data_IF_136966266595
#
_entry.id   IF_136966266595
#
_cell.length_a   1.000
_cell.length_b   1.000
_cell.length_c   1.000
_cell.angle_alpha   90.00
_cell.angle_beta   90.00
_cell.angle_gamma   90.00
#
_symmetry.space_group_name_H-M   'P 1'
#
loop_
_entity.id
_entity.type
_entity.pdbx_description
1 polymer ?
#
# COMPACT_ATOMS: atom_id res chain seq x y z
N UNK A 1 -85.31 -72.94 -31.65
CA UNK A 1 -85.17 -73.12 -32.94
C UNK A 1 -85.54 -71.94 -33.75
N UNK A 2 -85.09 -71.13 -34.74
CA UNK A 2 -83.39 -70.99 -34.61
C UNK A 2 -82.98 -69.64 -35.23
N UNK A 3 -81.72 -69.01 -35.26
CA UNK A 3 -81.17 -68.18 -36.16
C UNK A 3 -81.60 -67.55 -37.30
N UNK A 4 -81.23 -66.25 -37.88
CA UNK A 4 -79.48 -65.92 -37.74
C UNK A 4 -79.85 -64.54 -38.22
N UNK A 5 -78.57 -63.22 -37.54
CA UNK A 5 -77.88 -62.23 -38.14
C UNK A 5 -78.32 -60.74 -38.89
N UNK A 6 -77.83 -60.20 -38.76
CA UNK A 6 -77.24 -58.66 -39.04
C UNK A 6 -78.03 -57.22 -39.28
N UNK A 7 -77.77 -56.30 -39.04
CA UNK A 7 -76.17 -55.16 -39.12
C UNK A 7 -76.02 -54.11 -38.55
N UNK A 8 -75.61 -53.32 -38.12
CA UNK A 8 -75.39 -52.06 -37.56
C UNK A 8 -76.44 -50.74 -37.58
N UNK A 9 -75.32 -49.48 -37.69
CA UNK A 9 -74.70 -49.71 -36.15
C UNK A 9 -75.18 -47.79 -35.37
N UNK A 10 -74.42 -47.58 -33.75
CA UNK A 10 -73.89 -46.20 -33.86
C UNK A 10 -72.58 -46.32 -32.91
N UNK A 11 -71.74 -45.86 -32.93
CA UNK A 11 -70.71 -45.33 -31.99
C UNK A 11 -69.54 -45.37 -32.09
N UNK A 12 -69.03 -43.84 -32.09
CA UNK A 12 -67.15 -43.40 -31.29
C UNK A 12 -66.18 -44.08 -32.53
N UNK A 13 -65.79 -43.18 -32.92
CA UNK A 13 -64.07 -42.78 -33.15
C UNK A 13 -63.88 -41.43 -32.87
N UNK A 14 -62.90 -41.45 -31.83
CA UNK A 14 -62.74 -40.15 -31.06
C UNK A 14 -61.32 -39.19 -32.63
N UNK A 15 -61.64 -38.07 -32.59
CA UNK A 15 -60.78 -36.81 -33.05
C UNK A 15 -59.93 -36.04 -32.16
N UNK A 16 -58.78 -36.24 -31.75
CA UNK A 16 -57.87 -35.27 -31.14
C UNK A 16 -57.55 -34.55 -31.76
N UNK A 17 -58.22 -32.96 -31.98
CA UNK A 17 -57.96 -31.73 -32.47
C UNK A 17 -56.99 -31.33 -31.36
N UNK A 18 -55.49 -31.61 -31.02
CA UNK A 18 -55.10 -30.80 -30.26
C UNK A 18 -54.94 -29.74 -29.86
N UNK A 19 -55.35 -28.35 -29.43
CA UNK A 19 -55.49 -26.98 -29.39
C UNK A 19 -53.63 -26.41 -28.75
N UNK A 20 -52.97 -26.29 -30.06
CA UNK A 20 -51.77 -25.96 -29.01
C UNK A 20 -52.08 -24.54 -28.69
N UNK A 21 -51.67 -25.04 -27.23
CA UNK A 21 -51.87 -23.67 -26.29
C UNK A 21 -50.47 -22.41 -26.62
N UNK A 22 -50.23 -22.34 -27.99
CA UNK A 22 -49.39 -20.80 -28.10
C UNK A 22 -50.02 -19.68 -27.70
N UNK A 23 -49.35 -19.45 -26.39
CA UNK A 23 -49.63 -17.84 -25.88
C UNK A 23 -49.62 -17.27 -27.19
N UNK A 24 -50.98 -15.92 -27.29
CA UNK A 24 -50.68 -15.32 -28.73
C UNK A 24 -49.34 -14.27 -28.41
N UNK A 25 -48.74 -14.02 -29.77
CA UNK A 25 -47.69 -13.08 -29.68
C UNK A 25 -47.92 -11.71 -29.26
N UNK A 26 -48.92 -11.27 -29.38
CA UNK A 26 -49.07 -9.73 -28.89
C UNK A 26 -49.23 -9.82 -27.57
N UNK A 27 -49.22 -10.88 -26.67
CA UNK A 27 -49.47 -10.94 -24.96
C UNK A 27 -47.88 -10.80 -24.63
N UNK A 28 -47.41 -11.72 -25.36
CA UNK A 28 -45.45 -11.57 -24.83
C UNK A 28 -44.95 -10.11 -25.21
N UNK A 29 -44.88 -9.63 -26.26
CA UNK A 29 -44.69 -8.06 -26.40
C UNK A 29 -45.08 -6.88 -25.37
N UNK A 30 -46.55 -6.97 -25.23
CA UNK A 30 -46.75 -6.20 -23.92
C UNK A 30 -46.15 -7.05 -22.71
N UNK A 31 -45.94 -8.02 -21.90
CA UNK A 31 -45.10 -8.45 -20.59
C UNK A 31 -43.65 -8.43 -20.90
N UNK A 32 -42.90 -7.93 -22.06
CA UNK A 32 -41.56 -7.80 -22.08
C UNK A 32 -41.13 -6.40 -21.97
N UNK A 33 -41.76 -5.66 -22.94
CA UNK A 33 -42.48 -4.31 -22.63
C UNK A 33 -42.52 -3.74 -21.10
N UNK A 34 -43.65 -4.38 -20.58
CA UNK A 34 -43.62 -4.28 -19.53
C UNK A 34 -42.37 -4.29 -18.35
N UNK A 35 -41.86 -5.13 -18.31
CA UNK A 35 -40.83 -5.39 -17.60
C UNK A 35 -38.93 -4.42 -18.24
N UNK A 36 -39.03 -3.75 -19.61
CA UNK A 36 -37.83 -3.42 -19.76
C UNK A 36 -38.73 -2.17 -19.02
N UNK A 37 -39.45 -1.66 -19.47
CA UNK A 37 -40.35 -0.30 -18.52
C UNK A 37 -40.05 -0.22 -16.74
N UNK A 38 -39.95 -1.41 -16.12
CA UNK A 38 -39.53 -2.04 -15.55
C UNK A 38 -38.11 -1.75 -14.88
N UNK A 39 -37.25 -2.12 -15.58
CA UNK A 39 -35.49 -1.92 -15.34
C UNK A 39 -35.48 -0.66 -15.46
N UNK A 40 -35.73 0.08 -17.01
CA UNK A 40 -35.51 1.78 -17.05
C UNK A 40 -35.96 2.67 -15.62
N UNK A 41 -36.92 2.57 -14.94
CA UNK A 41 -37.02 2.91 -13.38
C UNK A 41 -35.87 2.31 -12.62
N UNK A 42 -35.69 1.34 -12.23
CA UNK A 42 -34.58 0.79 -11.54
C UNK A 42 -33.64 1.63 -11.43
N UNK A 43 -33.19 1.24 -13.20
CA UNK A 43 -31.92 2.37 -13.34
C UNK A 43 -32.14 3.47 -13.46
N UNK A 44 -32.55 4.46 -13.70
CA UNK A 44 -32.94 5.84 -13.14
C UNK A 44 -32.60 6.03 -11.78
N UNK A 45 -33.33 5.43 -11.15
CA UNK A 45 -33.15 5.37 -9.40
C UNK A 45 -31.96 5.34 -9.00
N UNK A 46 -31.48 4.09 -9.48
CA UNK A 46 -29.77 3.72 -9.17
C UNK A 46 -28.63 5.00 -9.85
N UNK A 47 -29.13 5.33 -10.64
CA UNK A 47 -28.66 6.69 -11.34
C UNK A 47 -28.40 7.83 -10.22
N UNK A 48 -29.45 8.40 -9.53
CA UNK A 48 -29.94 8.89 -8.93
C UNK A 48 -29.49 8.78 -7.61
N UNK A 49 -29.20 7.44 -6.95
CA UNK A 49 -28.37 7.36 -6.21
C UNK A 49 -27.03 7.51 -6.03
N UNK A 50 -26.80 7.22 -6.89
CA UNK A 50 -24.89 7.21 -7.97
C UNK A 50 -24.72 8.67 -7.08
N UNK A 51 -25.22 9.26 -8.34
CA UNK A 51 -25.44 11.01 -8.29
C UNK A 51 -25.37 11.64 -6.62
N UNK A 52 -26.37 11.05 -5.60
CA UNK A 52 -26.52 11.66 -4.28
C UNK A 52 -24.78 11.23 -3.47
N UNK A 53 -25.04 9.79 -4.03
CA UNK A 53 -23.72 9.35 -2.96
C UNK A 53 -22.03 10.17 -3.14
N UNK A 54 -22.33 10.43 -4.81
CA UNK A 54 -21.08 11.21 -5.45
C UNK A 54 -21.19 12.25 -4.92
N UNK A 55 -22.43 13.23 -4.84
CA UNK A 55 -22.22 14.67 -4.19
C UNK A 55 -22.16 14.98 -2.85
N UNK A 56 -22.53 13.80 -1.95
CA UNK A 56 -22.14 14.10 -0.45
C UNK A 56 -20.79 13.46 -0.21
N UNK A 57 -19.92 12.02 -1.27
CA UNK A 57 -18.66 11.97 -1.31
C UNK A 57 -17.52 13.27 -1.59
N UNK A 58 -18.48 14.57 -2.52
CA UNK A 58 -17.57 15.79 -2.78
C UNK A 58 -17.75 16.57 -1.77
N UNK A 59 -19.18 16.93 -1.22
CA UNK A 59 -19.28 17.60 0.00
C UNK A 59 -17.96 17.26 1.31
N UNK A 60 -17.78 16.09 1.40
CA UNK A 60 -16.96 15.69 2.66
C UNK A 60 -16.30 15.62 2.21
N UNK A 61 -15.43 15.29 0.64
CA UNK A 61 -14.17 15.70 0.25
C UNK A 61 -13.46 17.54 0.63
N UNK A 62 -14.73 18.12 0.67
CA UNK A 62 -14.59 19.76 0.72
C UNK A 62 -14.35 20.00 2.04
N UNK A 63 -15.29 19.51 2.56
CA UNK A 63 -15.19 19.38 4.27
C UNK A 63 -13.97 18.99 5.02
N UNK A 64 -13.13 18.18 4.04
CA UNK A 64 -12.28 17.11 4.37
C UNK A 64 -10.72 18.61 3.76
N UNK A 65 -11.19 19.00 2.71
CA UNK A 65 -9.95 19.84 2.70
C UNK A 65 -10.14 21.39 3.26
N UNK A 66 -11.07 21.71 3.87
CA UNK A 66 -10.83 22.33 4.80
C UNK A 66 -10.29 22.07 6.31
N UNK A 67 -10.43 21.16 7.03
CA UNK A 67 -8.98 20.45 7.96
C UNK A 67 -8.09 19.74 7.69
N UNK A 68 -7.69 19.66 6.28
CA UNK A 68 -6.51 19.03 6.16
C UNK A 68 -5.49 20.55 5.80
N UNK A 69 -5.92 21.95 5.94
CA UNK A 69 -4.80 22.74 6.18
C UNK A 69 -4.32 22.63 7.70
N UNK A 70 -4.73 21.75 8.76
CA UNK A 70 -4.13 21.60 10.47
C UNK A 70 -3.44 20.49 10.52
N UNK A 71 -3.92 19.74 9.16
CA UNK A 71 -4.07 17.83 9.92
C UNK A 71 -3.27 17.45 8.50
N UNK A 72 -2.65 17.52 7.43
CA UNK A 72 -2.18 16.58 6.81
C UNK A 72 -0.74 16.04 6.68
N UNK A 73 0.12 16.36 7.90
CA UNK A 73 0.57 15.49 8.67
C UNK A 73 0.40 14.12 8.83
N UNK A 74 -1.15 13.95 9.55
CA UNK A 74 -1.64 12.87 10.64
C UNK A 74 -2.32 11.85 8.84
N UNK A 75 -2.23 12.13 8.14
CA UNK A 75 -3.17 11.15 6.94
C UNK A 75 -1.88 10.63 6.22
N UNK A 76 -0.54 11.06 5.65
CA UNK A 76 0.59 10.74 4.79
C UNK A 76 0.98 10.07 5.57
N UNK A 77 0.92 9.61 6.84
CA UNK A 77 1.95 9.03 7.85
C UNK A 77 1.41 7.74 8.56
N UNK A 78 0.12 7.52 8.22
CA UNK A 78 -0.24 6.26 8.41
C UNK A 78 -0.51 4.82 7.83
N UNK A 79 -0.48 3.67 8.72
CA UNK A 79 0.14 2.70 8.35
C UNK A 79 -0.52 2.36 6.87
N UNK A 80 -1.51 2.50 6.66
CA UNK A 80 -2.51 2.18 5.52
C UNK A 80 -2.33 3.00 4.11
N UNK A 81 -1.98 4.18 4.52
CA UNK A 81 -1.59 5.02 3.41
C UNK A 81 -0.12 4.72 3.24
N UNK A 82 0.55 4.53 3.77
CA UNK A 82 1.94 3.74 3.45
C UNK A 82 1.87 2.37 2.63
N UNK A 83 1.02 1.38 3.69
CA UNK A 83 0.54 0.49 2.26
C UNK A 83 0.32 0.52 0.62
N UNK A 84 -0.64 1.66 0.73
CA UNK A 84 -1.21 2.05 -0.59
C UNK A 84 0.07 2.84 -1.24
N UNK A 85 1.05 3.35 -0.71
CA UNK A 85 1.74 4.47 -1.98
C UNK A 85 3.22 3.47 -1.89
N UNK A 86 3.63 2.23 -1.12
CA UNK A 86 4.67 1.39 -1.22
C UNK A 86 3.85 0.34 -2.40
N UNK A 87 2.50 0.30 -2.95
CA UNK A 87 1.96 -0.29 -4.20
C UNK A 87 2.10 0.28 -5.27
N UNK A 88 1.55 1.35 -5.26
CA UNK A 88 2.08 2.90 -5.81
C UNK A 88 3.04 2.75 -6.54
N UNK A 89 4.35 2.76 -5.61
CA UNK A 89 5.41 3.04 -5.82
C UNK A 89 6.29 1.43 -7.13
N UNK A 90 5.91 0.53 -6.99
CA UNK A 90 5.84 -0.09 -7.58
C UNK A 90 5.61 -0.20 -8.27
N UNK A 91 4.00 0.14 -8.62
CA UNK A 91 3.11 -0.24 -9.84
C UNK A 91 3.55 0.62 -11.36
N UNK A 92 4.10 1.96 -10.50
CA UNK A 92 4.47 3.20 -11.80
C UNK A 92 5.86 4.02 -11.32
N UNK A 93 6.42 3.98 -10.28
CA UNK A 93 7.78 4.53 -10.51
C UNK A 93 9.03 3.92 -10.62
N UNK A 94 8.77 2.49 -9.51
CA UNK A 94 9.49 1.16 -10.23
C UNK A 94 9.35 1.00 -11.91
N UNK A 95 8.45 0.35 -12.11
CA UNK A 95 8.18 0.54 -13.53
C UNK A 95 8.43 1.60 -14.65
N UNK A 96 8.87 2.80 -14.02
CA UNK A 96 9.02 4.06 -14.98
C UNK A 96 10.48 3.97 -14.83
N UNK A 97 11.23 3.90 -14.09
CA UNK A 97 13.08 3.80 -13.64
C UNK A 97 13.15 2.71 -14.26
N UNK A 98 12.47 1.60 -14.43
CA UNK A 98 13.00 0.09 -14.70
C UNK A 98 12.86 0.41 -16.15
N UNK A 99 11.94 0.57 -17.63
CA UNK A 99 11.99 1.32 -18.48
C UNK A 99 12.78 2.04 -19.05
N UNK A 100 13.33 3.27 -18.00
CA UNK A 100 14.69 3.85 -18.05
C UNK A 100 15.96 3.63 -18.39
N UNK A 101 16.29 2.31 -17.45
CA UNK A 101 17.36 1.90 -17.21
C UNK A 101 17.59 0.30 -18.72
N UNK A 102 16.47 0.40 -19.08
CA UNK A 102 16.24 -0.97 -20.38
C UNK A 102 16.06 -0.32 -21.51
N UNK A 103 16.58 0.85 -21.96
CA UNK A 103 16.54 1.90 -23.00
C UNK A 103 16.55 0.97 -24.24
N UNK A 104 17.73 0.10 -23.88
CA UNK A 104 18.84 -0.01 -24.58
C UNK A 104 17.91 -1.54 -24.97
N UNK A 105 17.54 -2.24 -26.03
CA UNK A 105 17.17 -3.18 -26.35
C UNK A 105 18.46 -4.79 -26.18
N UNK A 106 19.38 -4.28 -25.53
CA UNK A 106 20.40 -5.29 -25.00
C UNK A 106 20.15 -5.22 -23.39
N UNK A 107 19.86 -4.17 -22.65
CA UNK A 107 19.94 -4.30 -21.33
C UNK A 107 19.55 -5.47 -20.34
N UNK A 108 20.71 -6.30 -19.95
CA UNK A 108 20.09 -7.54 -18.81
C UNK A 108 18.83 -6.63 -18.14
N UNK A 109 17.60 -7.46 -18.12
CA UNK A 109 16.50 -7.04 -17.32
C UNK A 109 17.06 -7.09 -15.72
N UNK A 110 17.47 -8.05 -15.20
CA UNK A 110 18.39 -8.61 -14.50
C UNK A 110 19.37 -7.34 -13.70
N UNK A 111 19.81 -7.25 -14.58
CA UNK A 111 20.58 -5.52 -13.85
C UNK A 111 20.13 -4.26 -13.77
N UNK A 112 18.61 -4.35 -14.31
CA UNK A 112 18.06 -3.12 -14.09
C UNK A 112 17.50 -3.42 -12.50
N UNK A 113 16.51 -4.43 -12.53
CA UNK A 113 15.89 -5.19 -11.21
C UNK A 113 17.09 -4.85 -10.14
N UNK A 114 18.18 -5.01 -10.18
CA UNK A 114 19.28 -5.48 -9.54
C UNK A 114 19.57 -3.81 -8.59
N UNK A 115 19.87 -3.13 -9.93
CA UNK A 115 20.08 -1.52 -9.18
C UNK A 115 18.60 -1.46 -8.88
N UNK A 116 17.47 -0.96 -9.09
CA UNK A 116 16.19 -0.13 -8.61
C UNK A 116 16.25 -0.90 -7.04
N UNK A 117 16.02 -2.77 -6.75
CA UNK A 117 16.39 -3.55 -5.71
C UNK A 117 17.71 -2.62 -4.75
N UNK A 118 18.77 -2.57 -4.99
CA UNK A 118 19.33 -1.40 -4.29
C UNK A 118 19.27 -0.46 -3.92
N UNK A 119 18.94 0.21 -5.02
CA UNK A 119 18.10 1.74 -4.35
C UNK A 119 17.45 1.71 -3.34
N UNK A 120 16.40 0.72 -3.60
CA UNK A 120 15.34 0.52 -2.39
C UNK A 120 15.96 0.20 -1.17
N UNK A 121 16.78 -0.78 -0.95
CA UNK A 121 17.24 -1.37 0.11
C UNK A 121 18.44 -0.54 0.79
N UNK A 122 19.12 0.07 -0.08
CA UNK A 122 20.22 1.51 0.51
C UNK A 122 19.23 2.50 1.27
N UNK A 123 18.31 2.77 0.44
CA UNK A 123 17.19 4.15 1.24
C UNK A 123 16.64 3.60 2.46
N UNK A 124 16.40 2.15 2.45
CA UNK A 124 15.49 1.76 3.86
C UNK A 124 16.37 1.68 4.96
N UNK A 125 18.22 1.16 4.96
CA UNK A 125 19.24 0.83 5.78
C UNK A 125 19.49 2.49 5.77
N UNK A 126 19.42 3.50 5.10
CA UNK A 126 19.78 5.01 5.27
C UNK A 126 18.70 5.57 6.13
N UNK A 127 17.44 5.29 6.19
CA UNK A 127 16.47 5.65 6.42
C UNK A 127 16.57 5.28 8.18
N UNK A 128 16.15 3.92 8.31
CA UNK A 128 16.75 2.96 9.76
C UNK A 128 17.97 3.75 10.60
N UNK A 129 18.75 3.82 9.84
CA UNK A 129 20.14 4.06 11.13
C UNK A 129 19.82 5.68 11.24
N UNK A 130 19.01 6.25 10.57
CA UNK A 130 19.18 7.93 10.33
C UNK A 130 17.82 7.96 11.92
N UNK A 131 16.76 7.37 11.47
CA UNK A 131 15.81 7.48 12.15
C UNK A 131 15.98 6.65 14.23
N UNK A 132 16.83 5.93 14.05
CA UNK A 132 17.79 5.31 15.33
C UNK A 132 18.58 6.69 16.08
N UNK A 133 19.62 6.90 15.29
CA UNK A 133 20.82 7.88 15.76
C UNK A 133 19.76 9.80 16.14
N UNK A 134 18.31 9.48 15.43
CA UNK A 134 18.05 10.87 15.64
C UNK A 134 17.33 10.88 16.96
N UNK A 135 16.70 9.41 17.00
CA UNK A 135 15.70 9.51 18.27
C UNK A 135 16.62 9.17 19.45
N UNK A 136 17.77 8.64 19.64
CA UNK A 136 19.00 8.50 20.34
C UNK A 136 19.09 10.42 20.69
N UNK A 137 19.38 10.77 19.70
CA UNK A 137 19.73 12.47 19.93
C UNK A 137 18.65 13.03 20.53
N UNK A 138 17.18 13.13 20.08
CA UNK A 138 16.11 13.40 20.87
C UNK A 138 16.04 13.47 22.61
N UNK A 139 16.09 11.85 22.33
CA UNK A 139 15.56 11.54 23.64
C UNK A 139 17.08 12.02 24.21
N UNK A 140 18.16 12.08 24.29
CA UNK A 140 19.28 12.88 25.22
C UNK A 140 19.25 14.23 25.06
N UNK A 141 18.86 14.88 24.05
CA UNK A 141 18.64 15.81 24.55
C UNK A 141 17.84 16.66 25.01
N UNK A 142 16.44 16.08 25.36
CA UNK A 142 15.01 16.51 25.42
C UNK A 142 15.48 15.95 27.39
N UNK A 143 15.90 14.61 27.55
CA UNK A 143 16.26 14.20 29.14
C UNK A 143 17.35 15.86 29.69
N UNK A 144 18.59 15.59 28.89
CA UNK A 144 19.58 16.79 29.59
C UNK A 144 18.68 17.96 29.59
N UNK A 145 18.32 18.68 29.00
CA UNK A 145 17.20 19.91 29.22
C UNK A 145 16.31 19.65 30.20
N UNK A 146 15.69 18.79 30.49
CA UNK A 146 14.84 18.48 31.47
C UNK A 146 15.92 18.64 33.09
N UNK A 147 16.84 17.78 33.06
CA UNK A 147 17.54 16.92 34.30
C UNK A 147 18.06 19.06 34.50
N UNK A 148 18.62 19.53 33.75
CA UNK A 148 19.45 20.44 33.64
C UNK A 148 18.98 21.81 33.37
N UNK A 149 18.03 22.56 33.57
CA UNK A 149 17.22 23.90 33.25
C UNK A 149 18.38 24.91 33.18
N UNK A 150 18.19 25.41 31.89
CA UNK A 150 19.29 26.64 31.88
C UNK A 150 18.91 27.39 32.81
N UNK A 151 19.66 27.73 33.29
CA UNK A 151 19.45 29.04 34.36
C UNK A 151 19.99 30.25 33.70
N UNK A 152 19.22 31.44 33.30
CA UNK A 152 20.22 32.23 33.03
C UNK A 152 20.64 33.15 34.03
N UNK A 153 22.48 33.62 33.83
CA UNK A 153 22.75 34.12 34.98
C UNK A 153 23.63 33.38 35.59
N UNK A 154 23.23 31.97 36.03
CA UNK A 154 24.07 31.08 36.98
C UNK A 154 25.25 30.94 36.94
N UNK A 155 26.05 31.66 38.43
CA UNK A 155 27.67 31.45 38.25
C UNK A 155 28.18 29.65 37.44
N UNK A 156 29.01 29.64 37.15
CA UNK A 156 29.19 28.51 36.41
C UNK A 156 29.69 27.56 37.47
N UNK A 157 29.82 27.69 38.01
CA UNK A 157 30.71 26.94 39.73
C UNK A 157 29.69 26.21 40.42
N UNK A 158 28.57 26.42 40.02
CA UNK A 158 26.72 25.92 40.87
C UNK A 158 26.57 24.39 40.38
N UNK A 159 26.87 24.82 39.25
CA UNK A 159 26.15 23.78 38.01
C UNK A 159 26.91 21.85 38.28
N UNK A 160 28.09 22.09 38.73
CA UNK A 160 29.20 20.90 39.16
C UNK A 160 29.45 20.20 40.02
N UNK A 161 28.08 19.82 40.81
CA UNK A 161 28.90 19.39 41.95
C UNK A 161 28.24 17.83 42.21
N UNK A 162 26.80 17.78 42.43
CA UNK A 162 26.31 16.81 42.47
C UNK A 162 25.67 15.79 41.16
N UNK A 163 26.61 14.45 40.99
CA UNK A 163 25.84 13.43 39.88
C UNK A 163 24.70 12.65 40.46
N UNK A 164 23.73 13.64 39.72
CA UNK A 164 22.48 12.92 39.65
C UNK A 164 22.41 11.62 39.51
N UNK A 165 21.48 10.77 40.44
CA UNK A 165 21.80 9.92 40.70
C UNK A 165 20.99 8.74 39.15
N UNK A 166 21.49 7.77 38.92
CA UNK A 166 21.31 7.05 37.47
C UNK A 166 19.20 6.42 37.22
N UNK A 167 19.24 6.44 38.69
CA UNK A 167 17.52 5.52 38.92
C UNK A 167 16.80 7.14 38.66
N UNK A 168 16.66 8.42 38.82
CA UNK A 168 16.82 9.59 38.85
C UNK A 168 16.63 9.48 36.63
N UNK A 169 18.03 9.36 36.27
CA UNK A 169 17.86 9.50 34.61
C UNK A 169 16.98 8.68 33.94
N UNK A 170 16.92 7.08 34.65
CA UNK A 170 15.88 6.43 33.67
C UNK A 170 14.75 6.81 34.19
N UNK A 171 14.17 7.41 35.11
CA UNK A 171 12.50 7.33 35.38
C UNK A 171 12.49 8.65 34.10
N UNK A 172 13.32 9.66 33.64
CA UNK A 172 12.91 10.57 33.22
C UNK A 172 12.87 10.08 31.25
N UNK A 173 14.08 9.31 31.20
CA UNK A 173 13.79 8.58 30.04
C UNK A 173 12.81 7.53 29.67
N UNK A 174 11.58 7.07 30.60
CA UNK A 174 10.66 6.40 30.92
C UNK A 174 9.52 6.92 30.65
N UNK A 175 9.51 8.39 30.98
CA UNK A 175 8.27 9.34 30.60
C UNK A 175 8.52 10.59 29.24
N UNK A 176 9.86 10.79 28.69
CA UNK A 176 10.10 11.19 27.71
C UNK A 176 9.71 10.54 26.71
N UNK A 177 10.23 8.88 26.74
CA UNK A 177 10.31 8.52 25.52
C UNK A 177 8.89 8.47 24.78
N UNK A 178 7.60 8.06 25.09
CA UNK A 178 7.12 8.33 24.42
C UNK A 178 6.30 9.35 23.54
N UNK A 179 6.74 10.81 24.16
CA UNK A 179 6.59 11.89 23.76
C UNK A 179 7.10 12.21 22.22
N UNK A 180 8.62 11.70 23.01
CA UNK A 180 9.40 12.16 21.73
C UNK A 180 9.74 11.55 20.41
N UNK A 181 8.81 10.43 20.79
CA UNK A 181 8.75 9.19 19.51
C UNK A 181 7.38 9.63 18.64
N UNK A 182 6.39 10.51 19.64
CA UNK A 182 5.08 10.81 18.85
C UNK A 182 5.49 12.58 18.73
N UNK A 183 6.58 12.97 18.57
CA UNK A 183 6.94 14.48 18.17
C UNK A 183 7.51 13.95 16.70
N UNK A 184 8.61 13.44 16.91
CA UNK A 184 9.34 13.02 15.73
C UNK A 184 8.54 12.67 14.46
N UNK A 185 7.00 11.30 15.11
CA UNK A 185 6.53 10.98 14.13
C UNK A 185 5.64 12.20 13.55
N UNK A 186 5.11 13.36 13.80
CA UNK A 186 4.35 14.16 13.89
C UNK A 186 5.41 15.17 13.25
N UNK A 187 6.79 15.33 13.34
CA UNK A 187 7.28 15.89 12.42
C UNK A 187 8.32 14.89 11.28
N UNK A 188 7.69 13.99 10.99
CA UNK A 188 8.59 13.19 10.06
C UNK A 188 8.44 13.59 8.37
N UNK A 189 7.40 13.93 8.11
CA UNK A 189 7.56 14.86 6.87
C UNK A 189 8.32 15.83 6.04
N UNK A 190 8.66 16.80 7.22
CA UNK A 190 9.47 18.10 7.52
C UNK A 190 10.64 17.67 7.15
N UNK A 191 10.98 16.70 7.54
CA UNK A 191 12.60 15.88 7.67
C UNK A 191 12.75 15.27 5.99
N UNK A 192 11.52 14.81 5.49
CA UNK A 192 11.73 14.36 4.01
C UNK A 192 12.96 15.46 2.63
N UNK A 193 12.55 16.26 2.22
CA UNK A 193 13.69 17.27 1.23
C UNK A 193 15.09 17.14 1.87
N UNK A 194 15.28 17.08 3.33
CA UNK A 194 16.83 16.93 3.53
C UNK A 194 17.15 15.79 2.91
N UNK A 195 16.27 14.72 4.06
CA UNK A 195 16.76 13.25 3.78
C UNK A 195 17.06 12.59 2.05
N UNK A 196 15.97 13.43 1.43
CA UNK A 196 16.30 12.94 -0.26
C UNK A 196 17.70 13.95 -0.55
N UNK A 197 17.88 14.92 -0.19
CA UNK A 197 19.14 15.84 -0.84
C UNK A 197 20.36 14.50 -0.34
N UNK A 198 20.54 14.26 1.30
CA UNK A 198 21.77 13.66 1.78
C UNK A 198 21.80 12.36 0.92
N UNK A 199 20.36 11.59 0.87
CA UNK A 199 20.57 10.30 -0.03
C UNK A 199 21.53 10.28 -1.42
N UNK A 200 20.85 11.16 -2.56
CA UNK A 200 21.39 11.96 -3.49
C UNK A 200 23.03 11.77 -3.42
N UNK A 201 23.21 12.68 -2.36
CA UNK A 201 24.41 13.17 -2.84
C UNK A 201 25.96 12.26 -1.74
N UNK A 202 25.04 11.62 -1.05
CA UNK A 202 26.47 10.33 -0.23
C UNK A 202 26.21 8.83 -0.33
N UNK A 203 24.50 8.65 -0.51
CA UNK A 203 24.52 7.17 -0.73
C UNK A 203 23.80 6.78 -2.34
N UNK A 204 23.44 7.80 -3.36
CA UNK A 204 23.54 7.39 -4.51
C UNK A 204 25.27 7.69 -5.47
N UNK A 205 25.81 8.63 -5.24
CA UNK A 205 27.31 8.68 -5.44
C UNK A 205 28.13 7.84 -4.57
N UNK A 206 27.96 7.30 -3.87
CA UNK A 206 28.71 5.65 -2.80
C UNK A 206 28.29 4.82 -4.15
N UNK A 207 26.94 4.35 -4.22
CA UNK A 207 26.63 3.49 -5.32
C UNK A 207 27.19 3.19 -6.99
N UNK A 208 27.64 4.57 -7.20
CA UNK A 208 28.01 4.51 -8.55
C UNK A 208 26.99 4.94 -9.20
N UNK A 209 25.35 5.38 -8.85
CA UNK A 209 24.26 5.51 -9.51
C UNK A 209 24.22 7.39 -9.40
N UNK A 210 24.45 7.59 -10.92
CA UNK A 210 24.50 8.77 -11.67
C UNK A 210 23.11 9.38 -12.19
N UNK A 211 22.02 9.55 -11.65
CA UNK A 211 21.20 9.93 -11.84
C UNK A 211 20.48 11.99 -12.23
N UNK A 212 20.69 12.42 -13.16
CA UNK A 212 20.09 13.59 -13.17
C UNK A 212 18.51 13.90 -12.43
N UNK A 213 18.89 14.98 -12.25
CA UNK A 213 17.53 15.16 -11.32
C UNK A 213 16.49 15.08 -12.44
N UNK A 214 15.24 14.94 -11.44
CA UNK A 214 13.92 15.26 -12.60
C UNK A 214 13.77 13.67 -13.17
N UNK A 215 15.24 12.52 -13.41
CA UNK A 215 14.92 11.57 -14.43
C UNK A 215 13.83 10.62 -13.66
N UNK A 216 13.47 9.69 -14.29
CA UNK A 216 12.53 8.77 -13.57
C UNK A 216 13.31 7.83 -12.35
N UNK A 217 14.53 7.39 -12.72
CA UNK A 217 15.79 6.71 -11.97
C UNK A 217 15.69 7.78 -10.05
N UNK A 218 15.59 8.93 -10.81
CA UNK A 218 15.82 10.20 -9.59
C UNK A 218 14.56 10.02 -8.75
N UNK A 219 13.27 10.23 -9.46
CA UNK A 219 12.49 10.51 -8.73
C UNK A 219 11.89 8.95 -7.96
N UNK A 220 12.26 7.95 -8.48
CA UNK A 220 12.20 6.40 -7.78
C UNK A 220 12.92 6.31 -6.64
N UNK A 221 14.23 6.74 -6.24
CA UNK A 221 14.83 7.04 -5.32
C UNK A 221 14.52 8.10 -4.34
N UNK A 222 13.90 9.10 -4.47
CA UNK A 222 13.40 10.01 -3.79
C UNK A 222 12.24 9.90 -3.18
N UNK A 223 11.65 8.55 -3.47
CA UNK A 223 10.06 7.92 -2.98
C UNK A 223 10.15 7.02 -2.37
N UNK A 224 11.59 6.17 -2.69
CA UNK A 224 11.91 5.29 -1.72
C UNK A 224 12.61 6.13 -0.44
N UNK A 225 13.49 6.69 -0.72
CA UNK A 225 13.84 7.51 0.92
C UNK A 225 12.44 8.13 1.82
N UNK A 226 11.81 8.80 0.70
CA UNK A 226 10.40 9.32 1.79
C UNK A 226 9.44 8.31 2.15
N UNK A 227 9.58 7.10 1.80
CA UNK A 227 8.56 6.10 2.02
C UNK A 227 9.35 4.86 3.20
N UNK A 228 10.54 4.86 3.02
CA UNK A 228 11.72 4.20 4.12
C UNK A 228 11.65 5.05 5.12
N UNK A 229 11.34 6.54 5.24
CA UNK A 229 11.49 7.32 6.27
C UNK A 229 10.16 7.15 7.21
N UNK A 230 8.87 7.69 6.30
CA UNK A 230 8.12 7.25 7.27
C UNK A 230 7.44 5.85 7.77
N UNK A 231 8.04 5.04 7.11
CA UNK A 231 8.40 3.28 7.30
C UNK A 231 8.77 3.26 8.83
N UNK A 232 9.74 3.97 8.92
CA UNK A 232 10.81 3.38 10.14
C UNK A 232 10.62 4.33 11.14
N UNK A 233 9.61 5.52 10.82
CA UNK A 233 9.21 6.64 12.36
C UNK A 233 8.16 5.77 12.55
N UNK A 234 7.14 4.58 12.70
CA UNK A 234 6.25 4.10 13.00
C UNK A 234 6.38 3.47 14.23
N UNK A 235 5.73 3.18 15.03
CA UNK A 235 5.28 2.44 16.52
C UNK A 235 4.81 1.86 16.21
N UNK A 236 5.18 0.24 16.16
CA UNK A 236 6.47 -0.33 16.11
C UNK A 236 7.23 -0.07 14.64
N UNK A 237 7.78 0.40 14.33
CA UNK A 237 8.76 0.56 12.77
C UNK A 237 8.37 -0.77 11.74
N UNK A 238 8.15 -0.01 10.55
CA UNK A 238 7.66 -1.28 9.91
C UNK A 238 9.11 -1.93 9.18
N UNK A 239 8.91 -3.08 8.61
CA UNK A 239 10.06 -3.70 8.15
C UNK A 239 9.85 -4.12 6.35
N UNK A 240 11.22 -3.73 5.38
CA UNK A 240 10.86 -4.53 5.01
C UNK A 240 11.77 -5.74 4.66
N UNK A 241 11.55 -7.15 3.95
CA UNK A 241 12.04 -8.22 4.19
C UNK A 241 12.42 -8.09 2.52
N UNK A 242 13.72 -8.86 2.35
CA UNK A 242 14.51 -8.86 1.18
C UNK A 242 14.72 -10.38 0.65
N UNK A 243 14.25 -10.69 0.14
CA UNK A 243 14.54 -12.21 -0.29
C UNK A 243 16.14 -12.56 -0.12
N UNK A 244 16.82 -13.87 -0.03
CA UNK A 244 17.77 -14.03 -0.17
C UNK A 244 18.00 -15.01 -1.09
N UNK A 245 18.86 -14.67 -2.08
CA UNK A 245 19.36 -16.33 -3.20
C UNK A 245 19.20 -17.59 -2.11
N UNK A 246 18.18 -18.31 -2.50
CA UNK A 246 18.70 -20.00 -1.96
C UNK A 246 17.10 -20.04 -0.88
N UNK A 247 16.55 -19.24 -0.33
CA UNK A 247 15.20 -19.02 0.27
C UNK A 247 14.10 -19.97 -0.35
N UNK A 248 13.56 -20.38 0.43
CA UNK A 248 12.06 -21.23 0.45
C UNK A 248 10.87 -20.37 0.74
N UNK A 249 10.07 -19.44 0.60
CA UNK A 249 9.28 -18.70 1.20
C UNK A 249 7.54 -18.24 0.28
N UNK A 250 7.17 -19.29 0.09
CA UNK A 250 5.81 -19.34 -0.92
C UNK A 250 4.97 -18.14 -0.19
N UNK A 251 4.54 -17.80 1.24
CA UNK A 251 3.72 -16.93 2.25
C UNK A 251 4.20 -15.90 1.60
N UNK A 252 5.59 -15.37 1.32
CA UNK A 252 6.28 -13.83 1.39
C UNK A 252 6.25 -13.27 0.41
N UNK A 253 6.41 -14.09 -0.88
CA UNK A 253 6.86 -13.65 -1.85
C UNK A 253 5.99 -14.25 -2.96
N UNK A 254 5.86 -13.49 -4.14
CA UNK A 254 5.08 -14.10 -5.73
C UNK A 254 6.20 -14.09 -6.45
N UNK A 255 6.05 -14.88 -7.24
CA UNK A 255 6.51 -15.25 -8.40
C UNK A 255 6.28 -14.03 -9.42
N UNK A 256 7.79 -13.47 -9.88
CA UNK A 256 7.91 -12.51 -11.01
C UNK A 256 7.06 -13.10 -12.49
N UNK A 257 7.22 -13.85 -12.66
CA UNK A 257 6.94 -14.68 -14.21
C UNK A 257 5.47 -15.53 -13.77
N UNK A 258 4.43 -15.13 -14.69
CA UNK A 258 3.18 -15.76 -14.43
C UNK A 258 3.86 -18.06 -14.97
N UNK A 259 4.38 -17.79 -15.56
CA UNK A 259 5.50 -19.23 -15.86
C UNK A 259 5.18 -20.04 -14.26
N UNK A 260 3.85 -20.93 -13.99
CA UNK A 260 3.67 -21.69 -12.97
C UNK A 260 4.43 -23.09 -12.98
N UNK A 261 5.58 -23.03 -13.17
CA UNK A 261 6.07 -23.98 -12.73
C UNK A 261 6.76 -23.67 -10.79
N UNK A 262 6.49 -24.95 -11.04
CA UNK A 262 6.64 -25.11 -9.04
C UNK A 262 8.10 -24.99 -8.65
N UNK A 263 8.49 -23.63 -8.92
CA UNK A 263 10.01 -22.98 -8.88
C UNK A 263 9.80 -22.37 -7.39
N UNK A 264 10.37 -23.06 -5.99
CA UNK A 264 10.52 -22.87 -4.61
C UNK A 264 11.46 -21.57 -3.91
N UNK A 265 12.59 -22.12 -4.97
CA UNK A 265 13.77 -20.98 -4.23
C UNK A 265 13.79 -20.33 -4.95
N UNK A 266 14.21 -18.75 -4.19
CA UNK A 266 14.19 -17.78 -4.73
C UNK A 266 15.48 -17.33 -5.40
N UNK A 267 15.91 -16.58 -6.99
CA UNK A 267 16.98 -16.51 -7.05
C UNK A 267 17.54 -15.01 -6.92
N UNK A 268 16.27 -14.16 -7.18
CA UNK A 268 16.47 -12.17 -7.09
C UNK A 268 15.12 -11.58 -6.41
N UNK A 269 15.25 -10.75 -5.98
CA UNK A 269 14.73 -10.06 -5.23
C UNK A 269 14.29 -8.74 -5.91
N UNK A 270 12.76 -8.87 -6.71
CA UNK A 270 12.60 -7.58 -7.62
C UNK A 270 12.39 -6.77 -6.79
N UNK A 271 11.32 -6.93 -5.64
CA UNK A 271 10.10 -6.07 -4.80
C UNK A 271 10.48 -6.28 -3.20
N UNK A 272 10.91 -6.17 -2.24
CA UNK A 272 10.51 -6.74 -1.02
C UNK A 272 9.00 -7.07 -0.08
N UNK A 273 9.03 -7.88 0.49
CA UNK A 273 7.81 -7.84 1.07
C UNK A 273 7.74 -6.66 2.18
N UNK A 274 6.36 -6.12 2.94
CA UNK A 274 6.14 -4.84 3.72
C UNK A 274 5.46 -6.05 4.54
N UNK A 275 6.18 -5.70 6.38
CA UNK A 275 5.36 -6.66 7.05
C UNK A 275 5.54 -4.98 8.29
N UNK A 276 4.40 -5.77 8.90
CA UNK A 276 4.23 -4.59 10.20
C UNK A 276 5.38 -4.04 11.38
N UNK A 277 5.95 -5.10 11.38
CA UNK A 277 7.52 -4.78 12.24
C UNK A 277 8.13 -5.80 11.90
N UNK A 278 9.24 -6.46 12.76
CA UNK A 278 10.21 -7.21 12.50
C UNK A 278 9.48 -8.03 13.14
N UNK A 279 9.69 -9.60 12.53
CA UNK A 279 9.22 -10.65 12.64
C UNK A 279 7.34 -10.99 13.27
N UNK A 280 6.79 -9.54 12.33
CA UNK A 280 5.75 -9.73 12.44
C UNK A 280 4.52 -9.79 11.56
N UNK A 281 2.98 -10.21 10.91
CA UNK A 281 2.54 -10.32 9.68
C UNK A 281 3.01 -9.44 8.55
N UNK A 282 2.80 -10.22 7.20
CA UNK A 282 3.11 -9.51 5.99
C UNK A 282 1.88 -8.78 5.97
N UNK A 283 1.97 -7.40 5.33
CA UNK A 283 1.18 -6.90 4.95
C UNK A 283 1.09 -6.50 3.51
N UNK A 284 2.17 -6.60 2.66
CA UNK A 284 1.97 -7.10 1.63
C UNK A 284 3.13 -7.58 1.37
N UNK A 285 2.89 -9.00 0.12
CA UNK A 285 3.84 -9.37 -0.54
C UNK A 285 4.55 -9.15 -1.42
N UNK A 286 5.97 -9.35 -1.30
CA UNK A 286 7.21 -9.25 -2.11
C UNK A 286 7.05 -10.06 -3.80
N UNK A 287 7.83 -9.62 -4.01
CA UNK A 287 8.17 -9.98 -6.05
C UNK A 287 9.87 -10.62 -6.13
N UNK A 288 9.37 -11.90 -6.18
CA UNK A 288 10.96 -12.52 -6.43
C UNK A 288 11.07 -13.10 -7.94
N UNK A 289 12.38 -13.10 -8.77
CA UNK A 289 12.73 -14.53 -9.43
C UNK A 289 12.75 -15.72 -8.93
N UNK A 290 11.71 -16.73 -9.27
CA UNK A 290 12.20 -18.32 -8.72
C UNK A 290 12.62 -19.05 -9.61
N UNK A 291 13.80 -19.80 -8.85
CA UNK A 291 13.76 -21.41 -9.87
C UNK A 291 13.85 -22.49 -9.50
#
# INVERSE_FOLDING_TARGET
MSVTKMTSPNNRKVRREVYDNGTPPLLRETTENAKIWDMEIKLNEQEGQIASLSNRLSQLSMESLRNESLNITDKSSHPRTIMRRFSDLYSYEWNTAFKELNKDEYGYEETAINILCKILKHAYRFCLVTSMNQLADLTNNVKDQLQFPNIINAPKEILVTETVPEETGLSILNEIGPAVKEIRKRAAVSSIPCLKMLFRNFVMDDLGIQAQKDTPLCIYADRCVELCWLMVVQEPPMCLDFCRPGEVNLGKFKSYSDTERQQTITETCVWPALCQNENGPVLMQGVAIMK
#
